data_IF_321113743169
#
_entry.id   IF_321113743169
#
_cell.length_a   1.000
_cell.length_b   1.000
_cell.length_c   1.000
_cell.angle_alpha   90.00
_cell.angle_beta   90.00
_cell.angle_gamma   90.00
#
_symmetry.space_group_name_H-M   'P 1'
#
loop_
_entity.id
_entity.type
_entity.pdbx_description
1 polymer ?
#
# COMPACT_ATOMS: atom_id res chain seq x y z
N UNK A 1 -48.69 20.93 28.18
CA UNK A 1 -48.72 22.18 27.21
C UNK A 1 -48.44 21.60 25.61
N UNK A 2 -49.43 21.45 24.96
CA UNK A 2 -49.26 20.25 23.79
C UNK A 2 -49.38 21.11 22.11
N UNK A 3 -49.10 21.06 21.48
CA UNK A 3 -49.80 22.44 20.50
C UNK A 3 -49.44 21.01 19.12
N UNK A 4 -50.70 21.05 18.92
CA UNK A 4 -50.98 19.71 17.73
C UNK A 4 -51.14 20.80 16.69
N UNK A 5 -50.13 21.03 15.44
CA UNK A 5 -50.67 21.98 14.31
C UNK A 5 -51.46 20.85 12.99
N UNK A 6 -52.57 21.54 13.00
CA UNK A 6 -53.47 21.23 11.45
C UNK A 6 -53.22 21.38 10.39
N UNK A 7 -52.70 20.46 9.27
CA UNK A 7 -52.67 21.45 7.83
C UNK A 7 -52.86 19.85 6.81
N UNK A 8 -53.92 20.08 5.89
CA UNK A 8 -54.84 20.40 5.50
C UNK A 8 -55.54 19.46 4.56
N UNK A 9 -56.83 19.03 4.30
CA UNK A 9 -57.38 18.02 3.73
C UNK A 9 -57.43 18.29 2.32
N UNK A 10 -57.51 17.10 1.68
CA UNK A 10 -58.47 17.04 0.19
C UNK A 10 -57.42 17.38 -1.15
N UNK A 11 -57.16 16.29 -1.66
CA UNK A 11 -57.66 15.62 -3.04
C UNK A 11 -58.53 16.54 -4.12
N UNK A 12 -57.89 15.92 -5.55
CA UNK A 12 -58.32 15.25 -6.52
C UNK A 12 -57.59 15.40 -7.74
N UNK A 13 -57.38 14.05 -8.31
CA UNK A 13 -57.51 13.63 -9.54
C UNK A 13 -56.72 14.35 -10.57
N UNK A 14 -55.48 13.56 -11.06
CA UNK A 14 -56.49 12.95 -12.48
C UNK A 14 -55.24 12.03 -13.53
N UNK A 15 -55.55 10.74 -13.79
CA UNK A 15 -54.86 9.42 -14.19
C UNK A 15 -54.55 10.22 -15.89
N UNK A 16 -53.25 9.98 -15.92
CA UNK A 16 -53.21 10.33 -17.74
C UNK A 16 -52.42 8.90 -17.97
N UNK A 17 -52.75 7.73 -18.85
CA UNK A 17 -52.15 6.55 -19.45
C UNK A 17 -51.71 7.13 -20.75
N UNK A 18 -50.86 6.61 -21.37
CA UNK A 18 -50.52 5.76 -22.26
C UNK A 18 -49.48 6.64 -23.42
N UNK A 19 -48.59 6.28 -23.76
CA UNK A 19 -47.96 6.18 -25.03
C UNK A 19 -46.47 5.44 -24.57
N UNK A 20 -46.42 4.00 -24.85
CA UNK A 20 -45.96 3.17 -26.68
C UNK A 20 -44.32 3.65 -26.51
N UNK A 21 -43.73 2.24 -27.25
CA UNK A 21 -42.96 2.07 -28.02
C UNK A 21 -41.41 1.67 -26.76
N UNK A 22 -41.36 0.89 -27.04
CA UNK A 22 -40.81 -0.33 -27.59
C UNK A 22 -39.28 -0.34 -28.31
N UNK A 23 -38.28 -0.98 -27.35
CA UNK A 23 -37.10 -1.34 -28.73
C UNK A 23 -36.32 -2.22 -27.79
N UNK A 24 -36.33 -3.71 -28.11
CA UNK A 24 -35.13 -5.02 -28.12
C UNK A 24 -34.16 -4.17 -27.71
N UNK A 25 -33.43 -5.07 -26.29
CA UNK A 25 -32.16 -5.13 -26.63
C UNK A 25 -31.24 -6.22 -25.37
N UNK A 26 -30.40 -6.84 -26.12
CA UNK A 26 -30.28 -8.45 -25.54
C UNK A 26 -29.60 -8.53 -23.98
N UNK A 27 -29.88 -10.04 -24.04
CA UNK A 27 -28.58 -10.25 -22.73
C UNK A 27 -27.72 -10.21 -22.93
N UNK A 28 -27.09 -9.30 -23.40
CA UNK A 28 -25.17 -9.02 -22.98
C UNK A 28 -25.44 -9.22 -21.63
N UNK A 29 -24.48 -10.13 -21.32
CA UNK A 29 -23.59 -10.10 -19.67
C UNK A 29 -23.21 -8.85 -19.47
N UNK A 30 -23.53 -7.92 -18.50
CA UNK A 30 -22.67 -7.01 -18.08
C UNK A 30 -21.31 -7.39 -17.59
N UNK A 31 -20.30 -7.87 -18.34
CA UNK A 31 -19.16 -7.15 -17.59
C UNK A 31 -18.85 -6.25 -17.02
N UNK A 32 -19.29 -5.87 -15.77
CA UNK A 32 -19.44 -4.83 -15.15
C UNK A 32 -17.94 -4.30 -14.46
N UNK A 33 -17.24 -3.92 -15.95
CA UNK A 33 -15.98 -3.25 -15.42
C UNK A 33 -16.17 -1.88 -15.73
N UNK A 34 -16.08 -0.31 -14.72
CA UNK A 34 -14.67 -0.56 -13.76
C UNK A 34 -15.33 0.14 -12.57
N UNK A 35 -14.69 -0.28 -11.95
CA UNK A 35 -13.84 0.95 -10.23
C UNK A 35 -12.24 0.57 -10.87
N UNK A 36 -11.73 1.68 -12.15
CA UNK A 36 -11.22 3.00 -11.66
C UNK A 36 -10.24 2.94 -10.61
N UNK A 37 -9.15 2.13 -10.81
CA UNK A 37 -7.79 2.58 -10.69
C UNK A 37 -7.28 3.78 -10.24
N UNK A 38 -7.24 4.22 -9.00
CA UNK A 38 -6.94 5.56 -8.69
C UNK A 38 -5.74 5.94 -9.29
N UNK A 39 -5.61 6.46 -9.91
CA UNK A 39 -4.17 7.09 -10.31
C UNK A 39 -3.30 7.74 -9.45
N UNK A 40 -2.85 7.63 -8.29
CA UNK A 40 -2.04 7.81 -7.47
C UNK A 40 -1.43 7.20 -6.29
N UNK A 41 0.10 7.21 -6.70
CA UNK A 41 0.93 7.44 -5.84
C UNK A 41 1.66 5.97 -4.88
N UNK A 42 2.80 5.64 -5.91
CA UNK A 42 4.04 5.58 -5.04
C UNK A 42 4.30 3.89 -4.50
N UNK A 43 3.23 3.08 -4.67
CA UNK A 43 3.23 1.82 -4.09
C UNK A 43 4.00 1.35 -5.47
N UNK A 44 5.20 0.01 -5.10
CA UNK A 44 6.03 -0.08 -6.36
C UNK A 44 5.33 -0.84 -7.85
N UNK A 45 6.08 -1.55 -8.50
CA UNK A 45 5.43 -2.43 -9.59
C UNK A 45 4.22 -3.58 -9.40
N UNK A 46 3.62 -3.40 -9.82
CA UNK A 46 2.38 -4.67 -9.43
C UNK A 46 3.32 -5.93 -8.55
N UNK A 47 2.70 -6.13 -7.60
CA UNK A 47 2.95 -7.64 -6.72
C UNK A 47 4.30 -6.87 -5.52
N UNK A 48 4.96 -5.64 -6.17
CA UNK A 48 6.00 -5.01 -4.89
C UNK A 48 5.54 -5.28 -3.35
N UNK A 49 4.41 -4.84 -3.28
CA UNK A 49 3.82 -4.43 -1.78
C UNK A 49 3.49 -5.68 -1.15
N UNK A 50 3.41 -6.78 -2.11
CA UNK A 50 2.91 -8.24 -1.96
C UNK A 50 4.27 -8.75 -1.56
N UNK A 51 5.16 -8.59 -2.38
CA UNK A 51 6.45 -8.96 -1.88
C UNK A 51 7.37 -8.24 -0.70
N UNK A 52 6.71 -7.36 -0.29
CA UNK A 52 7.12 -6.37 1.08
C UNK A 52 6.81 -6.96 2.24
N UNK A 53 5.38 -7.04 2.01
CA UNK A 53 4.56 -7.74 3.14
C UNK A 53 5.51 -9.55 3.23
N UNK A 54 5.42 -10.01 2.48
CA UNK A 54 5.89 -11.15 3.02
C UNK A 54 6.97 -11.64 3.06
N UNK A 55 7.52 -11.26 2.47
CA UNK A 55 9.24 -11.58 2.44
C UNK A 55 9.99 -10.42 3.37
N UNK A 56 9.68 -9.33 3.48
CA UNK A 56 10.35 -7.96 4.43
C UNK A 56 9.26 -7.74 5.88
N UNK A 57 8.27 -7.43 5.52
CA UNK A 57 7.55 -6.94 6.70
C UNK A 57 7.26 -7.94 7.70
N UNK A 58 6.40 -8.88 7.23
CA UNK A 58 6.46 -10.20 8.17
C UNK A 58 7.13 -11.06 9.05
N UNK A 59 8.49 -11.22 8.20
CA UNK A 59 9.70 -11.90 8.82
C UNK A 59 10.66 -11.01 9.20
N UNK A 60 10.56 -9.93 9.01
CA UNK A 60 11.96 -8.99 9.63
C UNK A 60 11.59 -7.83 10.18
N UNK A 61 11.13 -6.79 9.62
CA UNK A 61 10.75 -5.31 9.88
C UNK A 61 9.80 -5.09 11.32
N UNK A 62 9.02 -6.34 11.16
CA UNK A 62 7.66 -6.92 12.27
C UNK A 62 8.54 -7.34 13.39
N UNK A 63 9.44 -7.94 13.40
CA UNK A 63 10.01 -8.86 14.12
C UNK A 63 11.00 -8.36 15.08
N UNK A 64 12.01 -7.81 14.11
CA UNK A 64 13.58 -7.35 14.20
C UNK A 64 13.57 -5.70 14.98
N UNK A 65 13.07 -5.47 13.90
CA UNK A 65 12.82 -3.58 13.68
C UNK A 65 12.00 -2.83 14.26
N UNK A 66 10.99 -3.13 14.65
CA UNK A 66 9.51 -2.21 14.81
C UNK A 66 10.09 -1.91 16.01
N UNK A 67 10.61 -2.73 17.08
CA UNK A 67 10.32 -2.34 18.34
C UNK A 67 11.24 -1.20 18.89
N UNK A 68 12.26 -0.59 17.86
CA UNK A 68 12.85 0.30 18.25
C UNK A 68 12.61 1.32 17.31
N UNK A 69 12.06 0.72 15.66
CA UNK A 69 11.75 1.80 14.70
C UNK A 69 10.05 2.25 14.50
N UNK A 70 10.23 2.51 15.85
CA UNK A 70 8.55 3.06 15.83
C UNK A 70 8.24 4.56 16.49
N UNK A 71 7.04 5.00 16.51
CA UNK A 71 6.69 6.43 17.23
C UNK A 71 7.26 6.84 18.65
N UNK A 72 7.07 5.41 19.36
CA UNK A 72 7.31 5.66 20.66
C UNK A 72 9.08 5.06 20.86
N UNK A 73 9.57 4.26 20.01
CA UNK A 73 11.11 3.90 20.06
C UNK A 73 11.79 4.25 20.00
N UNK A 74 13.42 4.15 20.80
CA UNK A 74 14.37 4.36 20.53
C UNK A 74 14.96 5.19 19.24
N UNK A 75 14.46 4.94 18.27
CA UNK A 75 15.18 5.25 17.20
C UNK A 75 14.02 6.05 16.07
N UNK A 76 12.98 6.54 17.23
CA UNK A 76 11.80 7.29 16.34
C UNK A 76 12.15 8.73 15.49
N UNK A 77 13.76 8.99 15.49
CA UNK A 77 14.34 10.57 15.31
C UNK A 77 14.82 9.85 14.04
N UNK A 78 14.82 8.39 13.59
CA UNK A 78 15.55 8.38 12.05
C UNK A 78 14.89 8.43 11.04
N UNK A 79 14.86 8.45 9.87
CA UNK A 79 14.52 8.29 9.01
C UNK A 79 13.41 6.65 8.71
N UNK A 80 13.68 5.77 9.55
CA UNK A 80 12.48 4.81 9.29
C UNK A 80 12.34 4.59 10.72
N UNK A 81 10.61 5.21 10.56
CA UNK A 81 9.79 5.23 11.34
C UNK A 81 8.55 4.26 10.98
N UNK A 82 8.18 2.75 11.70
CA UNK A 82 6.85 2.35 11.19
C UNK A 82 6.09 2.19 11.81
N UNK A 83 5.11 1.75 11.18
CA UNK A 83 3.95 2.03 12.03
C UNK A 83 3.16 0.79 12.13
N UNK A 84 3.02 0.23 13.25
CA UNK A 84 2.17 -1.12 14.02
C UNK A 84 0.99 -1.72 13.54
N UNK A 85 0.13 -2.58 13.39
CA UNK A 85 -0.34 -3.03 12.75
C UNK A 85 -1.43 -2.94 12.72
N UNK A 86 -1.44 -2.25 13.95
CA UNK A 86 -3.12 -1.45 14.97
C UNK A 86 -3.12 -0.33 14.15
N UNK A 87 -2.53 0.43 13.07
CA UNK A 87 -2.70 1.87 12.71
C UNK A 87 -3.19 1.42 11.38
N UNK A 88 -4.23 1.81 10.50
CA UNK A 88 -4.95 1.73 9.10
C UNK A 88 -3.89 2.31 8.40
N UNK A 89 -3.75 1.55 7.30
CA UNK A 89 -2.44 1.83 6.73
C UNK A 89 -1.11 1.92 6.75
N UNK A 90 -0.93 1.10 7.91
CA UNK A 90 0.39 1.10 8.43
C UNK A 90 1.16 0.12 7.35
N UNK A 91 0.58 -0.43 6.39
CA UNK A 91 1.36 -2.11 5.42
C UNK A 91 2.00 -0.80 4.40
N UNK A 92 1.18 0.03 3.71
CA UNK A 92 1.43 0.79 2.64
C UNK A 92 2.48 2.14 3.27
N UNK A 93 2.40 2.62 3.91
CA UNK A 93 3.02 3.82 4.79
C UNK A 93 4.66 2.94 5.10
N UNK A 94 4.91 1.96 5.95
CA UNK A 94 5.68 0.81 6.28
C UNK A 94 6.29 0.60 4.68
N UNK A 95 5.68 0.13 3.57
CA UNK A 95 6.47 0.05 2.61
C UNK A 95 6.81 1.44 1.75
N UNK A 96 6.00 2.40 2.13
CA UNK A 96 6.28 3.47 1.46
C UNK A 96 8.34 4.23 2.22
N UNK A 97 8.13 3.62 3.17
CA UNK A 97 9.23 4.22 4.56
C UNK A 97 9.99 3.67 4.40
N UNK A 98 10.48 2.30 3.88
CA UNK A 98 11.39 1.45 3.85
C UNK A 98 11.81 1.80 1.87
N UNK A 99 11.07 1.77 1.42
CA UNK A 99 11.08 2.24 -0.39
C UNK A 99 12.27 3.09 -0.60
N UNK A 100 12.17 4.29 0.33
CA UNK A 100 12.41 5.18 0.41
C UNK A 100 13.95 4.91 1.41
N UNK A 101 14.21 4.28 1.82
CA UNK A 101 15.35 4.42 2.31
C UNK A 101 16.39 3.18 1.69
N UNK A 102 15.91 2.23 0.59
CA UNK A 102 16.19 1.89 -0.48
C UNK A 102 17.63 1.84 -1.26
N UNK A 103 17.46 3.16 -2.12
CA UNK A 103 17.89 4.50 -2.41
C UNK A 103 18.78 4.88 -1.64
N UNK A 104 19.21 5.22 -0.15
CA UNK A 104 20.38 5.63 0.72
C UNK A 104 21.14 4.30 0.42
N UNK A 105 22.38 4.56 -0.25
CA UNK A 105 24.13 4.45 0.04
C UNK A 105 24.44 4.70 0.77
N UNK A 106 25.86 4.04 1.24
CA UNK A 106 27.64 3.86 1.21
C UNK A 106 28.28 3.51 0.88
N UNK A 107 29.39 4.17 0.61
CA UNK A 107 30.04 3.63 -0.74
C UNK A 107 29.03 2.63 -2.44
N UNK A 108 28.21 2.28 -2.17
CA UNK A 108 27.66 2.31 -3.32
C UNK A 108 26.03 0.77 -2.82
N UNK A 109 27.12 0.77 -1.33
CA UNK A 109 25.48 -0.27 -0.52
C UNK A 109 24.80 0.29 -0.15
N UNK A 110 23.26 -0.64 -0.36
CA UNK A 110 22.08 -0.11 0.56
C UNK A 110 22.49 0.28 1.98
N UNK A 111 22.21 1.06 2.75
CA UNK A 111 22.46 1.74 4.22
C UNK A 111 21.08 0.25 5.27
N UNK A 112 20.18 0.13 4.08
CA UNK A 112 18.72 -1.46 4.61
C UNK A 112 20.01 -2.22 4.71
N UNK A 113 20.91 -2.59 4.04
CA UNK A 113 21.50 -3.60 3.89
C UNK A 113 23.10 -3.61 5.17
N UNK A 114 23.39 -2.93 4.99
CA UNK A 114 24.86 -2.57 5.64
C UNK A 114 24.37 -2.26 7.41
N UNK A 115 23.30 -1.64 8.09
CA UNK A 115 22.88 -1.26 9.41
C UNK A 115 22.92 -2.58 10.02
N UNK A 116 21.22 -3.41 10.04
CA UNK A 116 21.47 -5.05 10.36
C UNK A 116 22.00 -6.08 10.53
N UNK A 117 22.81 -5.87 9.50
CA UNK A 117 24.72 -6.53 9.58
C UNK A 117 25.71 -6.21 10.10
N UNK A 118 25.72 -5.25 10.77
CA UNK A 118 26.56 -4.78 11.99
C UNK A 118 27.76 -3.97 10.96
N UNK A 119 27.48 -3.93 9.50
CA UNK A 119 28.93 -3.63 8.56
C UNK A 119 28.57 -2.17 8.09
N UNK A 120 27.87 -1.17 8.76
CA UNK A 120 27.65 0.10 8.62
C UNK A 120 29.07 0.46 9.58
N UNK A 121 29.62 1.42 8.63
CA UNK A 121 30.80 2.03 9.68
C UNK A 121 30.89 2.14 10.94
N UNK A 122 29.68 2.73 11.35
CA UNK A 122 29.27 3.17 12.79
C UNK A 122 27.96 2.29 13.93
N UNK A 123 28.06 0.64 12.69
CA UNK A 123 27.24 -0.35 13.31
C UNK A 123 26.01 0.57 13.41
N UNK A 124 25.01 -0.80 14.09
CA UNK A 124 23.79 -0.63 14.84
C UNK A 124 23.70 -0.80 15.80
N UNK A 125 22.56 0.10 16.37
CA UNK A 125 22.72 0.71 18.04
C UNK A 125 22.52 -0.65 19.19
N UNK A 126 21.07 -1.73 18.35
CA UNK A 126 20.55 -2.58 18.21
C UNK A 126 22.07 -4.52 18.25
N UNK A 127 23.05 -4.17 17.90
CA UNK A 127 24.20 -5.00 17.33
C UNK A 127 23.46 -5.33 15.90
N UNK A 128 24.66 -6.51 15.38
CA UNK A 128 23.70 -7.40 14.44
C UNK A 128 22.76 -7.96 14.66
N UNK A 129 21.48 -7.55 13.73
CA UNK A 129 20.06 -8.72 13.59
C UNK A 129 20.62 -9.72 13.07
N UNK A 130 20.64 -9.71 12.03
CA UNK A 130 21.47 -11.06 11.35
C UNK A 130 22.26 -10.92 10.21
N UNK A 131 23.02 -11.89 10.12
CA UNK A 131 24.31 -12.16 8.82
C UNK A 131 23.52 -11.59 7.09
N UNK A 132 24.82 -11.42 6.76
CA UNK A 132 24.69 -11.46 5.07
C UNK A 132 24.64 -12.57 4.19
N UNK A 133 25.00 -13.80 5.25
CA UNK A 133 24.48 -14.77 4.46
C UNK A 133 22.80 -15.51 4.87
N UNK A 134 22.21 -15.07 5.53
CA UNK A 134 20.71 -14.99 5.66
C UNK A 134 19.99 -14.88 4.86
N UNK A 135 18.84 -15.25 4.56
CA UNK A 135 17.72 -15.34 3.92
C UNK A 135 17.08 -14.23 3.95
N UNK A 136 17.14 -13.41 5.25
CA UNK A 136 16.20 -12.24 5.65
C UNK A 136 17.17 -10.80 4.77
N UNK A 137 19.10 -11.35 4.50
CA UNK A 137 19.45 -10.32 3.54
C UNK A 137 19.29 -10.54 2.21
N UNK A 138 18.96 -11.72 1.91
CA UNK A 138 18.77 -11.63 0.41
C UNK A 138 16.98 -11.08 -0.04
N UNK A 139 15.84 -11.85 0.61
CA UNK A 139 14.95 -10.93 0.81
C UNK A 139 15.14 -9.62 0.42
N UNK A 140 15.69 -8.70 1.50
CA UNK A 140 16.14 -7.49 1.65
C UNK A 140 16.95 -7.02 0.29
N UNK A 141 17.54 -8.15 -0.13
CA UNK A 141 18.34 -7.09 -1.21
C UNK A 141 17.74 -7.50 -2.67
N UNK A 142 16.62 -8.56 -2.61
CA UNK A 142 15.47 -8.17 -3.91
C UNK A 142 14.38 -7.86 -3.78
N UNK A 143 13.94 -6.90 -2.46
CA UNK A 143 13.37 -5.96 -2.20
C UNK A 143 13.97 -4.60 -2.72
N UNK A 144 14.91 -4.35 -2.20
CA UNK A 144 15.69 -3.01 -2.75
C UNK A 144 16.24 -2.73 -4.14
N UNK A 145 16.64 -4.00 -4.99
CA UNK A 145 16.50 -4.45 -6.16
C UNK A 145 15.05 -3.88 -6.74
N UNK A 146 14.47 -4.43 -6.60
CA UNK A 146 12.64 -4.06 -7.39
C UNK A 146 12.34 -2.77 -7.26
N UNK A 147 12.47 -2.04 -6.30
CA UNK A 147 12.08 -0.88 -5.79
C UNK A 147 12.95 -0.24 -6.56
N UNK A 148 14.21 -0.31 -6.41
CA UNK A 148 15.01 0.93 -7.33
C UNK A 148 15.42 0.69 -8.58
N UNK A 149 15.37 -1.05 -8.99
CA UNK A 149 16.10 -0.84 -10.58
C UNK A 149 14.97 -0.12 -11.74
N UNK A 150 13.58 -0.12 -10.84
CA UNK A 150 12.14 -0.21 -11.52
C UNK A 150 12.21 -0.19 -12.88
N UNK A 151 11.52 -2.22 -13.03
CA UNK A 151 11.28 -2.60 -13.84
C UNK A 151 10.35 -1.71 -14.74
N UNK A 152 10.43 -1.02 -15.46
CA UNK A 152 9.01 -0.44 -16.45
C UNK A 152 8.12 -1.36 -16.45
N UNK A 153 7.30 -1.20 -15.48
CA UNK A 153 6.14 -2.10 -15.41
C UNK A 153 5.31 -1.95 -16.51
N UNK A 154 4.86 -2.89 -16.93
CA UNK A 154 4.52 -3.17 -18.16
C UNK A 154 3.21 -1.50 -18.42
N UNK A 155 2.92 -0.77 -18.84
CA UNK A 155 2.42 -0.07 -19.74
C UNK A 155 1.72 -0.67 -21.22
N UNK A 156 1.12 -1.70 -20.69
CA UNK A 156 1.04 -3.15 -21.96
C UNK A 156 0.18 -3.95 -21.66
N UNK A 157 -1.15 -3.50 -21.89
CA UNK A 157 -2.38 -4.27 -22.05
C UNK A 157 -3.23 -3.46 -22.91
N UNK A 158 -3.04 -2.59 -23.91
CA UNK A 158 -3.65 -2.10 -24.75
C UNK A 158 -3.02 -2.01 -26.18
N UNK A 159 -3.52 -3.29 -26.66
CA UNK A 159 -3.01 -3.60 -28.23
C UNK A 159 -4.45 -3.55 -28.64
N UNK A 160 -4.81 -2.39 -29.34
CA UNK A 160 -5.79 -2.58 -30.18
C UNK A 160 -5.40 -3.30 -31.44
N UNK A 161 -6.55 -4.50 -31.94
CA UNK A 161 -6.43 -4.83 -33.13
C UNK A 161 -7.78 -4.96 -32.77
#
# INVERSE_FOLDING_TARGET
MAQHSKHRRASRRLLWLLASVGLVLAAACSKEEPLGSLPGSGAGCPGDLEYFEQNVWNPILSVKCIGCHNSDGIANKTRMVLDPPEVEGYLEHNFRTVKALAEVTKGGTPVLLLRPTGKYPSGHSGGTLFSDESTYYKDLQTFISRVTLGEKCDQGSSKVQ
#
